data_IF_474192519643
#
_entry.id   IF_474192519643
#
_cell.length_a   1.000
_cell.length_b   1.000
_cell.length_c   1.000
_cell.angle_alpha   90.00
_cell.angle_beta   90.00
_cell.angle_gamma   90.00
#
_symmetry.space_group_name_H-M   'P 1'
#
loop_
_entity.id
_entity.type
_entity.pdbx_description
1 polymer ?
#
# COMPACT_ATOMS: atom_id res chain seq x y z
N UNK A 1 62.28 34.82 -59.89
CA UNK A 1 61.31 34.21 -59.64
C UNK A 1 60.15 33.85 -58.40
N UNK A 2 61.54 34.05 -57.31
CA UNK A 2 60.67 33.22 -56.04
C UNK A 2 60.35 33.98 -55.23
N UNK A 3 60.32 35.49 -54.68
CA UNK A 3 59.52 35.91 -53.67
C UNK A 3 58.06 36.23 -53.68
N UNK A 4 57.17 36.47 -54.97
CA UNK A 4 56.04 36.41 -55.55
C UNK A 4 54.87 34.90 -55.74
N UNK A 5 55.79 33.98 -55.74
CA UNK A 5 55.37 32.25 -55.63
C UNK A 5 55.49 32.21 -54.45
N UNK A 6 55.89 32.74 -53.36
CA UNK A 6 56.12 32.02 -51.63
C UNK A 6 54.92 33.40 -50.90
N UNK A 7 54.60 34.43 -51.43
CA UNK A 7 53.29 35.47 -50.94
C UNK A 7 52.18 34.76 -51.52
N UNK A 8 51.79 34.14 -52.26
CA UNK A 8 50.82 33.57 -53.14
C UNK A 8 50.70 32.37 -52.19
N UNK A 9 51.58 31.37 -51.79
CA UNK A 9 51.85 30.18 -51.31
C UNK A 9 51.61 30.61 -49.62
N UNK A 10 51.80 31.37 -49.29
CA UNK A 10 51.17 32.04 -47.35
C UNK A 10 49.75 32.25 -47.51
N UNK A 11 49.97 33.42 -48.88
CA UNK A 11 48.25 33.54 -48.85
C UNK A 11 47.39 32.67 -48.95
N UNK A 12 47.62 31.14 -49.49
CA UNK A 12 46.79 30.36 -49.64
C UNK A 12 46.66 29.51 -49.01
N UNK A 13 48.02 29.44 -47.67
CA UNK A 13 47.85 29.11 -46.67
C UNK A 13 47.14 29.06 -45.69
N UNK A 14 47.49 30.62 -45.23
CA UNK A 14 46.42 31.40 -44.82
C UNK A 14 44.90 31.47 -45.00
N UNK A 15 44.62 31.13 -45.96
CA UNK A 15 43.39 31.17 -46.14
C UNK A 15 42.78 29.54 -45.70
N UNK A 16 43.50 28.40 -45.94
CA UNK A 16 42.94 27.23 -45.72
C UNK A 16 43.29 27.39 -44.35
N UNK A 17 43.99 27.78 -43.50
CA UNK A 17 44.49 27.67 -42.21
C UNK A 17 43.14 27.77 -41.63
N UNK A 18 42.61 29.73 -41.93
CA UNK A 18 41.87 30.08 -41.56
C UNK A 18 40.05 29.29 -41.92
N UNK A 19 40.02 28.79 -42.74
CA UNK A 19 38.76 27.65 -43.73
C UNK A 19 38.85 26.61 -42.60
N UNK A 20 39.99 25.68 -42.14
CA UNK A 20 40.09 24.63 -41.58
C UNK A 20 40.06 24.53 -39.73
N UNK A 21 40.04 26.21 -39.22
CA UNK A 21 39.67 26.70 -37.96
C UNK A 21 38.20 26.92 -38.10
N UNK A 22 37.65 27.97 -39.07
CA UNK A 22 36.52 28.23 -39.28
C UNK A 22 35.60 26.93 -39.30
N UNK A 23 35.95 25.69 -39.91
CA UNK A 23 35.35 24.25 -40.06
C UNK A 23 35.74 23.81 -38.86
N UNK A 24 36.34 23.31 -38.10
CA UNK A 24 37.04 23.19 -37.11
C UNK A 24 36.03 23.92 -35.55
N UNK A 25 35.81 24.96 -35.40
CA UNK A 25 34.20 25.78 -34.91
C UNK A 25 33.01 25.29 -35.27
N UNK A 26 32.96 25.35 -36.23
CA UNK A 26 31.53 25.57 -36.79
C UNK A 26 31.43 23.90 -36.69
N UNK A 27 32.06 22.51 -36.90
CA UNK A 27 32.20 21.34 -36.83
C UNK A 27 32.01 21.09 -35.03
N UNK A 28 33.51 21.63 -34.30
CA UNK A 28 33.56 21.30 -33.18
C UNK A 28 32.23 21.88 -32.04
N UNK A 29 31.78 23.00 -32.09
CA UNK A 29 30.44 23.28 -31.47
C UNK A 29 29.07 22.54 -31.67
N UNK A 30 28.83 21.55 -32.46
CA UNK A 30 27.98 20.91 -32.21
C UNK A 30 27.47 19.57 -31.09
N UNK A 31 26.64 20.19 -30.67
CA UNK A 31 25.77 18.69 -29.73
C UNK A 31 25.92 18.44 -28.15
N UNK A 32 26.53 19.61 -27.63
CA UNK A 32 26.25 19.75 -26.04
C UNK A 32 24.68 20.62 -25.56
N UNK A 33 23.74 20.15 -24.56
CA UNK A 33 23.06 21.33 -23.88
C UNK A 33 23.66 21.08 -22.73
N UNK A 34 23.66 22.31 -22.19
CA UNK A 34 24.09 22.74 -20.77
C UNK A 34 23.03 23.38 -19.97
N UNK A 35 23.25 23.23 -18.55
CA UNK A 35 22.57 23.88 -17.24
C UNK A 35 23.03 23.72 -16.11
N UNK A 36 23.15 24.67 -15.16
CA UNK A 36 23.79 24.91 -13.90
C UNK A 36 22.65 24.56 -13.23
N UNK A 37 21.41 24.61 -13.71
CA UNK A 37 20.16 24.50 -12.79
C UNK A 37 19.78 23.29 -12.52
N UNK A 38 20.17 22.19 -12.13
CA UNK A 38 20.23 20.93 -11.72
C UNK A 38 20.40 20.30 -10.09
N UNK A 39 20.06 19.34 -9.62
CA UNK A 39 19.90 19.34 -8.63
C UNK A 39 19.56 17.68 -8.14
N UNK A 40 20.69 17.20 -7.23
CA UNK A 40 20.23 15.86 -6.74
C UNK A 40 18.82 15.70 -6.11
N UNK A 41 18.37 14.64 -6.10
CA UNK A 41 16.83 14.33 -5.96
C UNK A 41 16.99 13.45 -5.46
N UNK A 42 15.83 12.60 -4.23
CA UNK A 42 15.39 11.39 -3.81
C UNK A 42 14.40 11.37 -3.07
N UNK A 43 13.78 9.89 -3.39
CA UNK A 43 12.39 9.91 -2.55
C UNK A 43 12.48 10.52 -1.41
N UNK A 44 11.50 10.93 -0.68
CA UNK A 44 10.94 11.38 0.38
C UNK A 44 9.45 10.79 0.74
N UNK A 45 9.89 9.74 1.97
CA UNK A 45 9.07 9.05 2.99
C UNK A 45 8.53 9.57 4.07
N UNK A 46 7.34 9.96 3.90
CA UNK A 46 6.84 10.85 5.32
C UNK A 46 6.00 9.30 6.17
N UNK A 47 6.64 9.13 7.33
CA UNK A 47 6.29 8.03 7.56
C UNK A 47 5.40 8.67 8.99
N UNK A 48 3.99 8.24 8.15
CA UNK A 48 2.69 8.66 9.44
C UNK A 48 2.26 7.82 10.65
N UNK A 49 1.91 7.84 11.49
CA UNK A 49 1.34 7.18 12.29
C UNK A 49 -0.65 7.00 12.19
N UNK A 50 -0.15 5.50 12.11
CA UNK A 50 -2.25 5.48 11.88
C UNK A 50 -3.18 5.13 12.92
N UNK A 51 -2.53 5.26 14.25
CA UNK A 51 -3.07 5.30 15.50
C UNK A 51 -2.57 6.67 16.08
N UNK A 52 -3.42 6.49 17.09
CA UNK A 52 -3.29 8.49 17.82
C UNK A 52 -2.66 7.57 19.47
N UNK A 53 -1.67 7.96 19.17
CA UNK A 53 -1.28 7.42 20.37
C UNK A 53 0.50 8.72 21.54
N UNK A 54 0.46 8.08 22.61
CA UNK A 54 1.47 9.45 22.77
C UNK A 54 3.20 8.19 22.17
N UNK A 55 3.94 8.75 21.99
CA UNK A 55 5.52 8.35 21.68
C UNK A 55 6.11 7.89 22.85
N UNK A 56 6.54 6.21 23.34
CA UNK A 56 6.74 5.96 24.43
C UNK A 56 8.86 5.70 24.24
N UNK A 57 9.31 5.68 23.12
CA UNK A 57 10.81 5.55 22.35
C UNK A 57 10.55 6.23 21.21
N UNK A 58 11.98 6.82 21.02
CA UNK A 58 12.64 6.76 19.84
C UNK A 58 13.56 6.15 19.61
N UNK A 59 13.70 5.58 18.48
CA UNK A 59 15.15 4.40 18.74
C UNK A 59 16.30 5.51 17.27
N UNK A 60 15.81 5.94 16.75
CA UNK A 60 16.68 7.03 16.14
C UNK A 60 17.14 7.89 16.09
N UNK A 61 18.02 8.33 15.33
CA UNK A 61 18.25 10.11 15.55
C UNK A 61 18.30 10.70 14.62
N UNK A 62 18.65 12.09 14.35
CA UNK A 62 18.21 12.97 12.91
C UNK A 62 19.78 12.45 12.40
N UNK A 63 19.69 12.28 11.42
CA UNK A 63 20.87 11.74 9.89
C UNK A 63 21.00 10.64 9.73
N UNK A 64 20.19 9.33 10.97
CA UNK A 64 21.17 8.27 10.98
C UNK A 64 20.74 7.57 9.94
N UNK A 65 21.59 6.48 9.39
CA UNK A 65 20.85 5.33 8.25
C UNK A 65 20.37 4.81 8.98
N UNK A 66 19.31 4.25 7.87
CA UNK A 66 18.56 2.49 8.70
C UNK A 66 18.15 2.07 7.81
N UNK A 67 17.66 0.82 7.94
CA UNK A 67 17.59 -0.48 7.36
C UNK A 67 16.44 -0.85 6.99
N UNK A 68 15.65 -1.13 5.73
CA UNK A 68 13.90 -1.71 5.86
C UNK A 68 13.82 -2.61 6.62
N UNK A 69 12.81 -2.57 7.73
CA UNK A 69 12.19 -3.19 8.42
C UNK A 69 12.79 -2.71 10.24
N UNK A 70 13.63 -1.67 9.94
CA UNK A 70 14.29 -1.06 11.37
C UNK A 70 13.12 -0.37 11.70
N UNK A 71 12.67 -0.76 13.23
CA UNK A 71 12.32 0.48 14.25
C UNK A 71 12.32 1.64 14.64
N UNK A 72 11.73 2.41 14.30
CA UNK A 72 12.03 3.73 14.19
C UNK A 72 11.51 4.53 15.28
N UNK A 73 10.41 4.05 15.52
CA UNK A 73 9.60 4.84 16.95
C UNK A 73 8.42 3.93 17.55
N UNK A 74 8.75 3.75 18.60
CA UNK A 74 7.93 3.26 19.38
C UNK A 74 6.62 3.77 20.03
N UNK A 75 5.50 3.69 19.77
CA UNK A 75 4.20 4.12 20.38
C UNK A 75 3.84 3.80 22.13
N UNK A 76 2.97 4.25 22.72
CA UNK A 76 2.46 3.73 23.48
C UNK A 76 1.10 2.57 23.44
N UNK A 77 1.88 1.52 23.55
CA UNK A 77 0.69 0.28 23.70
C UNK A 77 0.02 -0.72 24.23
N UNK A 78 0.29 -0.33 25.18
CA UNK A 78 -0.55 -0.42 26.40
C UNK A 78 -2.24 -0.27 26.62
N UNK A 79 -2.56 0.76 26.19
CA UNK A 79 -4.26 0.90 25.95
C UNK A 79 -4.44 -0.16 24.33
N UNK A 80 -3.91 -0.40 23.32
CA UNK A 80 -4.18 -1.40 22.52
C UNK A 80 -3.62 -2.89 23.23
N UNK A 81 -2.90 -3.15 24.18
CA UNK A 81 -3.00 -4.44 24.44
C UNK A 81 -4.13 -4.85 24.94
N UNK A 82 -4.28 -3.86 25.69
CA UNK A 82 -5.72 -4.22 26.46
C UNK A 82 -7.34 -4.33 26.13
N UNK A 83 -6.87 -3.39 24.42
CA UNK A 83 -8.11 -3.47 23.57
C UNK A 83 -8.03 -5.30 22.99
N UNK A 84 -6.90 -5.62 22.91
CA UNK A 84 -6.45 -7.09 22.23
C UNK A 84 -7.76 -8.19 23.17
N UNK A 85 -7.09 -7.84 24.70
CA UNK A 85 -7.48 -9.10 25.50
C UNK A 85 -8.93 -8.53 25.95
N UNK A 86 -9.04 -7.54 25.86
CA UNK A 86 -11.06 -7.04 25.74
C UNK A 86 -11.43 -8.44 24.71
N UNK A 87 -10.73 -8.13 23.65
CA UNK A 87 -11.43 -8.59 22.05
C UNK A 87 -11.21 -10.41 22.56
N UNK A 88 -10.26 -10.40 23.13
CA UNK A 88 -9.97 -11.69 22.79
C UNK A 88 -10.97 -12.96 23.96
N UNK A 89 -11.36 -11.83 25.18
CA UNK A 89 -12.19 -12.38 25.80
C UNK A 89 -13.36 -12.34 25.46
N UNK A 90 -14.00 -11.51 24.46
CA UNK A 90 -14.99 -11.30 24.11
C UNK A 90 -14.93 -12.42 23.00
N UNK A 91 -14.24 -12.86 22.24
CA UNK A 91 -14.62 -14.05 21.48
C UNK A 91 -14.97 -15.45 22.27
N UNK A 92 -14.06 -15.56 23.23
CA UNK A 92 -14.07 -17.01 24.78
C UNK A 92 -15.67 -16.72 24.87
N UNK A 93 -15.96 -15.76 24.92
CA UNK A 93 -17.45 -15.50 25.16
C UNK A 93 -18.59 -15.77 24.26
N UNK A 94 -18.00 -15.78 23.18
CA UNK A 94 -19.43 -16.05 22.20
C UNK A 94 -19.34 -17.20 21.56
N UNK A 95 -17.43 -18.15 21.33
CA UNK A 95 -17.90 -19.30 21.65
C UNK A 95 -18.59 -20.26 22.53
N UNK A 96 -18.24 -19.58 24.56
CA UNK A 96 -18.89 -20.43 24.92
C UNK A 96 -20.82 -20.64 24.56
N UNK A 97 -21.28 -19.30 24.63
CA UNK A 97 -22.50 -18.85 23.89
C UNK A 97 -23.06 -19.93 22.94
N UNK A 98 -21.95 -20.38 22.20
CA UNK A 98 -22.86 -21.08 20.69
C UNK A 98 -22.39 -22.49 21.43
N UNK A 99 -21.49 -22.68 22.31
CA UNK A 99 -21.28 -24.51 23.12
C UNK A 99 -22.76 -24.48 23.85
N UNK A 100 -23.28 -23.58 24.45
CA UNK A 100 -24.42 -24.01 25.68
C UNK A 100 -25.84 -24.02 24.68
N UNK A 101 -25.93 -23.13 23.74
CA UNK A 101 -26.77 -23.26 22.61
C UNK A 101 -27.03 -24.68 21.80
N UNK A 102 -25.59 -25.12 21.17
CA UNK A 102 -25.36 -26.72 21.31
C UNK A 102 -25.80 -27.62 22.10
N UNK A 103 -25.64 -27.30 23.17
CA UNK A 103 -25.51 -28.38 24.27
C UNK A 103 -27.62 -28.30 24.37
N UNK A 104 -28.51 -27.13 24.54
CA UNK A 104 -29.81 -27.20 24.46
C UNK A 104 -30.66 -27.16 23.23
N UNK A 105 -29.93 -27.57 22.44
CA UNK A 105 -30.00 -28.36 21.00
C UNK A 105 -30.33 -29.62 21.22
N UNK A 106 -29.32 -30.78 21.76
CA UNK A 106 -29.12 -31.76 21.93
C UNK A 106 -30.40 -32.42 23.08
N UNK A 107 -30.41 -31.75 24.22
CA UNK A 107 -31.10 -31.48 25.54
C UNK A 107 -32.74 -31.61 24.75
N UNK A 108 -33.37 -30.27 23.76
CA UNK A 108 -34.55 -30.79 23.14
C UNK A 108 -34.81 -31.75 22.35
N UNK A 109 -33.46 -32.63 21.46
CA UNK A 109 -33.54 -33.51 20.37
C UNK A 109 -33.53 -34.64 21.62
N UNK A 110 -33.32 -34.97 23.05
CA UNK A 110 -33.75 -36.04 23.22
C UNK A 110 -34.90 -36.35 24.33
N UNK A 111 -35.43 -34.81 24.68
CA UNK A 111 -37.20 -34.58 24.71
C UNK A 111 -37.72 -35.33 23.96
N UNK A 112 -37.48 -34.50 22.75
CA UNK A 112 -38.54 -35.43 21.43
C UNK A 112 -38.32 -36.56 21.06
N UNK A 113 -37.58 -37.41 21.37
CA UNK A 113 -37.30 -38.90 20.94
C UNK A 113 -38.36 -39.61 22.79
N UNK A 114 -38.15 -38.57 23.97
CA UNK A 114 -38.88 -39.67 24.85
C UNK A 114 -40.26 -38.92 24.67
N UNK A 115 -40.55 -37.66 24.14
CA UNK A 115 -42.20 -38.02 23.98
C UNK A 115 -42.87 -38.73 22.85
N UNK A 116 -42.12 -39.01 21.87
CA UNK A 116 -41.94 -40.32 20.67
C UNK A 116 -42.45 -41.89 21.56
N UNK A 117 -41.42 -41.39 22.20
CA UNK A 117 -41.50 -43.28 22.71
C UNK A 117 -42.86 -42.82 23.80
N UNK A 118 -43.28 -41.77 24.39
CA UNK A 118 -44.59 -41.84 25.17
C UNK A 118 -45.78 -41.98 24.02
N UNK A 119 -45.59 -41.24 23.28
CA UNK A 119 -46.85 -41.15 22.29
C UNK A 119 -46.66 -42.56 21.67
N UNK A 120 -45.92 -43.37 21.33
CA UNK A 120 -46.09 -44.83 20.76
C UNK A 120 -46.31 -45.45 21.70
N UNK A 121 -46.27 -45.41 23.08
CA UNK A 121 -46.52 -45.94 24.32
C UNK A 121 -48.64 -46.12 24.56
N UNK A 122 -48.78 -44.71 24.59
CA UNK A 122 -50.17 -44.61 24.13
C UNK A 122 -50.81 -44.41 23.18
N UNK A 123 -50.29 -45.03 22.25
CA UNK A 123 -51.14 -45.12 20.82
C UNK A 123 -51.62 -46.89 20.78
N UNK A 124 -50.30 -47.67 21.60
CA UNK A 124 -50.78 -48.85 21.61
C UNK A 124 -51.52 -49.12 22.58
N UNK A 125 -51.48 -48.58 23.42
CA UNK A 125 -52.47 -48.49 25.06
C UNK A 125 -53.82 -48.46 24.36
N UNK A 126 -54.13 -47.29 23.78
CA UNK A 126 -55.42 -47.08 22.78
C UNK A 126 -55.82 -47.64 22.00
N UNK A 127 -55.02 -48.45 21.17
CA UNK A 127 -55.65 -49.56 20.01
C UNK A 127 -55.59 -50.91 20.97
N UNK A 128 -55.12 -51.40 21.95
CA UNK A 128 -55.79 -52.18 22.89
C UNK A 128 -56.81 -52.06 23.43
N UNK A 129 -57.40 -50.92 24.22
CA UNK A 129 -58.43 -50.32 24.49
C UNK A 129 -59.55 -50.40 23.60
N UNK A 130 -59.21 -49.49 22.51
CA UNK A 130 -60.47 -50.25 21.53
C UNK A 130 -60.60 -50.93 20.74
N UNK A 131 -59.99 -52.34 20.98
CA UNK A 131 -60.03 -53.73 20.72
C UNK A 131 -61.10 -54.72 21.96
N UNK A 132 -60.84 -54.40 22.72
CA UNK A 132 -61.51 -55.14 24.38
C UNK A 132 -63.02 -55.08 24.15
N UNK A 133 -63.42 -53.97 23.65
CA UNK A 133 -64.63 -53.38 23.19
C UNK A 133 -65.42 -52.58 24.55
N UNK A 134 -66.81 -52.56 24.13
CA UNK A 134 -67.64 -51.26 25.32
C UNK A 134 -67.67 -52.09 26.56
N UNK A 135 -67.79 -53.72 26.30
CA UNK A 135 -68.12 -54.43 27.91
C UNK A 135 -67.25 -54.86 28.69
N UNK A 136 -65.96 -54.52 28.11
CA UNK A 136 -64.58 -54.88 29.22
C UNK A 136 -63.69 -53.45 29.67
N UNK A 137 -64.26 -52.10 29.25
CA UNK A 137 -63.30 -51.03 29.07
C UNK A 137 -64.64 -49.88 29.47
N UNK A 138 -64.96 -48.81 29.76
CA UNK A 138 -65.79 -48.35 30.19
C UNK A 138 -65.42 -46.69 29.43
N UNK A 139 -66.27 -45.55 28.63
CA UNK A 139 -65.98 -44.44 27.71
C UNK A 139 -65.03 -44.02 28.66
N UNK A 140 -65.05 -43.71 29.54
CA UNK A 140 -63.92 -42.40 30.32
C UNK A 140 -62.54 -43.31 30.16
N UNK A 141 -62.62 -44.25 30.20
CA UNK A 141 -60.98 -45.16 30.00
C UNK A 141 -60.43 -44.70 28.90
N UNK A 142 -61.68 -44.72 27.94
CA UNK A 142 -60.71 -44.59 26.22
C UNK A 142 -61.10 -42.85 25.91
N UNK A 143 -61.41 -42.23 26.54
CA UNK A 143 -61.56 -40.97 26.65
C UNK A 143 -59.98 -40.41 27.17
N UNK A 144 -59.43 -40.90 28.32
CA UNK A 144 -58.52 -40.88 29.12
C UNK A 144 -57.20 -41.37 27.82
N UNK A 145 -57.44 -42.71 27.58
CA UNK A 145 -56.55 -42.95 26.41
C UNK A 145 -56.03 -41.58 25.28
N UNK A 146 -57.34 -41.25 25.29
CA UNK A 146 -57.12 -40.28 23.69
C UNK A 146 -56.58 -39.37 24.04
N UNK A 147 -56.84 -38.77 25.55
CA UNK A 147 -56.54 -37.25 25.81
C UNK A 147 -54.97 -36.96 26.19
N UNK A 148 -54.45 -38.60 26.97
CA UNK A 148 -53.04 -38.69 27.25
C UNK A 148 -51.81 -38.76 25.75
N UNK A 149 -52.53 -39.75 24.40
CA UNK A 149 -51.68 -39.61 23.45
C UNK A 149 -52.18 -38.03 22.68
N UNK A 150 -52.77 -37.19 22.94
CA UNK A 150 -53.26 -35.95 22.48
C UNK A 150 -52.29 -35.40 23.01
N UNK A 151 -51.79 -35.92 24.35
CA UNK A 151 -51.18 -34.61 24.91
C UNK A 151 -49.89 -34.63 24.81
N UNK A 152 -49.30 -36.35 24.38
CA UNK A 152 -47.78 -36.75 23.71
C UNK A 152 -47.14 -35.89 22.68
N UNK A 153 -48.68 -36.09 21.68
CA UNK A 153 -48.27 -35.11 20.18
C UNK A 153 -48.19 -33.99 20.28
N UNK A 154 -49.13 -33.16 21.34
CA UNK A 154 -48.82 -31.93 21.51
C UNK A 154 -47.44 -31.41 21.90
N UNK A 155 -47.31 -31.91 23.07
CA UNK A 155 -45.53 -31.73 23.64
C UNK A 155 -44.79 -31.86 22.39
N UNK A 156 -44.55 -33.69 21.66
CA UNK A 156 -43.63 -33.42 20.09
C UNK A 156 -43.67 -32.22 19.58
N UNK A 157 -45.09 -31.16 19.24
CA UNK A 157 -44.92 -30.29 18.06
C UNK A 157 -44.17 -28.82 18.80
N UNK A 158 -44.60 -29.29 20.15
CA UNK A 158 -44.00 -27.70 21.11
C UNK A 158 -42.40 -28.41 20.75
N UNK A 159 -41.95 -29.15 21.10
CA UNK A 159 -40.17 -29.23 21.11
C UNK A 159 -40.05 -29.29 19.90
N UNK A 160 -40.46 -29.93 18.76
CA UNK A 160 -40.00 -29.66 17.15
C UNK A 160 -39.83 -28.12 17.14
N UNK A 161 -40.89 -27.37 17.56
CA UNK A 161 -41.00 -25.79 17.39
C UNK A 161 -39.68 -24.98 18.04
N UNK A 162 -39.40 -25.76 19.21
CA UNK A 162 -38.27 -25.25 20.01
C UNK A 162 -36.88 -25.30 19.34
N UNK A 163 -36.63 -26.87 18.92
CA UNK A 163 -35.80 -27.10 18.24
C UNK A 163 -35.60 -26.25 16.92
N UNK A 164 -36.35 -26.18 16.18
CA UNK A 164 -36.75 -25.07 14.98
C UNK A 164 -35.70 -23.67 15.03
N UNK A 165 -36.31 -23.47 16.64
CA UNK A 165 -35.95 -22.11 16.93
C UNK A 165 -34.21 -22.13 17.34
N UNK A 166 -34.01 -23.35 18.06
CA UNK A 166 -32.51 -23.28 18.16
C UNK A 166 -31.48 -23.58 17.19
N UNK A 167 -31.77 -24.35 15.93
CA UNK A 167 -31.64 -24.81 14.68
C UNK A 167 -31.26 -23.69 14.38
N UNK A 168 -32.27 -22.38 13.70
CA UNK A 168 -32.14 -21.40 13.34
C UNK A 168 -30.96 -20.03 14.02
N UNK A 169 -30.92 -20.39 15.70
CA UNK A 169 -30.06 -19.81 15.71
C UNK A 169 -28.33 -20.33 15.98
N UNK A 170 -28.59 -21.20 15.55
CA UNK A 170 -26.94 -21.89 15.30
C UNK A 170 -27.09 -22.17 13.99
N UNK A 171 -27.12 -21.30 12.67
CA UNK A 171 -26.93 -21.10 11.58
C UNK A 171 -27.38 -22.13 10.57
N UNK A 172 -28.88 -22.58 11.12
CA UNK A 172 -29.34 -24.05 10.12
C UNK A 172 -28.81 -24.99 10.68
N UNK A 173 -28.25 -25.26 10.84
CA UNK A 173 -27.01 -26.75 11.55
C UNK A 173 -26.56 -26.58 13.39
N UNK A 174 -26.93 -27.26 14.01
CA UNK A 174 -26.09 -27.45 14.67
C UNK A 174 -24.18 -27.90 14.68
N UNK A 175 -24.43 -28.63 13.49
CA UNK A 175 -22.57 -29.10 13.29
C UNK A 175 -21.90 -27.99 11.82
N UNK A 176 -22.90 -26.93 12.32
CA UNK A 176 -21.97 -25.48 11.89
C UNK A 176 -20.58 -25.56 12.19
N UNK A 177 -19.42 -25.45 11.43
CA UNK A 177 -18.27 -25.49 12.65
C UNK A 177 -18.27 -23.56 13.12
N UNK A 178 -17.44 -23.73 14.16
CA UNK A 178 -17.49 -22.44 14.94
C UNK A 178 -17.01 -21.51 14.22
N UNK A 179 -16.03 -21.83 13.18
CA UNK A 179 -15.66 -20.54 12.60
C UNK A 179 -16.45 -19.90 11.87
N UNK A 180 -17.34 -20.59 11.13
CA UNK A 180 -18.24 -20.67 10.18
C UNK A 180 -19.30 -19.82 10.73
N UNK A 181 -19.89 -19.83 12.08
CA UNK A 181 -20.83 -18.58 12.67
C UNK A 181 -20.45 -17.50 12.84
N UNK A 182 -21.71 -16.69 12.53
CA UNK A 182 -21.72 -14.88 11.88
C UNK A 182 -20.97 -14.42 13.37
N UNK A 183 -21.30 -14.93 14.41
CA UNK A 183 -21.21 -14.31 15.88
C UNK A 183 -19.98 -14.69 15.93
N UNK A 184 -19.35 -15.87 15.54
CA UNK A 184 -17.71 -15.73 15.99
C UNK A 184 -16.99 -14.63 14.68
N UNK A 185 -17.54 -15.01 13.54
CA UNK A 185 -16.88 -13.79 12.41
C UNK A 185 -16.77 -12.83 12.98
N UNK A 186 -17.77 -12.33 13.32
CA UNK A 186 -17.71 -10.42 14.08
C UNK A 186 -16.76 -10.61 15.11
N UNK A 187 -16.79 -11.60 16.09
CA UNK A 187 -16.22 -11.59 17.22
C UNK A 187 -14.42 -11.66 16.84
N UNK A 188 -14.16 -12.63 16.00
CA UNK A 188 -12.77 -12.75 14.77
C UNK A 188 -12.38 -11.47 14.50
N UNK A 189 -13.60 -10.35 13.79
CA UNK A 189 -12.94 -9.14 12.94
C UNK A 189 -12.59 -8.42 13.80
N UNK A 190 -13.51 -7.92 15.33
CA UNK A 190 -13.22 -7.63 16.58
C UNK A 190 -11.28 -7.49 17.14
N UNK A 191 -11.73 -8.95 16.99
CA UNK A 191 -10.30 -9.15 17.43
C UNK A 191 -8.49 -8.65 16.72
N UNK A 192 -8.63 -9.02 15.36
CA UNK A 192 -7.94 -9.08 14.15
C UNK A 192 -7.45 -7.27 14.59
N UNK A 193 -8.83 -6.60 14.17
CA UNK A 193 -9.12 -5.21 14.05
C UNK A 193 -8.02 -4.80 15.30
N UNK A 194 -8.29 -4.91 16.25
CA UNK A 194 -7.12 -4.87 17.75
C UNK A 194 -6.19 -5.30 17.86
N UNK A 195 -6.04 -6.40 17.20
CA UNK A 195 -4.24 -6.43 16.58
C UNK A 195 -3.59 -5.89 15.94
N UNK A 196 -4.23 -5.40 14.34
CA UNK A 196 -3.78 -4.30 13.44
C UNK A 196 -3.72 -3.08 14.52
N UNK A 197 -4.36 -2.34 14.96
CA UNK A 197 -3.86 -1.01 15.67
C UNK A 197 -2.87 -1.26 17.03
N UNK A 198 -2.47 -2.40 17.55
CA UNK A 198 -1.79 -2.75 18.50
C UNK A 198 0.03 -3.03 17.59
N UNK A 199 -0.06 -3.48 16.40
CA UNK A 199 0.80 -3.51 15.29
C UNK A 199 0.98 -2.28 14.81
N UNK A 200 0.40 -1.31 14.51
CA UNK A 200 0.39 -0.16 14.30
C UNK A 200 1.04 1.20 14.81
N UNK A 201 1.29 0.55 16.61
CA UNK A 201 2.27 1.22 17.57
C UNK A 201 3.61 1.73 17.60
N UNK A 202 4.11 0.65 16.36
CA UNK A 202 5.51 0.36 16.02
C UNK A 202 5.78 0.83 14.31
N UNK A 203 6.16 1.90 14.59
CA UNK A 203 6.39 2.92 13.30
C UNK A 203 7.46 2.17 12.76
N UNK A 204 7.76 1.39 11.60
CA UNK A 204 9.12 0.86 11.16
C UNK A 204 9.11 1.47 9.48
N UNK A 205 11.20 1.35 9.31
CA UNK A 205 10.79 1.91 7.81
C UNK A 205 11.00 0.96 7.01
N UNK A 206 10.07 1.56 5.72
CA UNK A 206 9.51 0.58 4.70
C UNK A 206 10.73 0.35 3.59
N UNK A 207 11.73 1.34 3.35
CA UNK A 207 12.90 1.31 2.87
C UNK A 207 14.41 1.46 3.55
N UNK A 208 15.28 1.24 3.24
CA UNK A 208 16.55 1.69 4.15
C UNK A 208 16.62 3.32 3.45
N UNK A 209 17.12 3.79 3.98
CA UNK A 209 17.44 5.47 3.55
C UNK A 209 17.66 6.37 4.99
N UNK A 210 17.95 7.30 5.15
CA UNK A 210 18.55 8.13 6.29
C UNK A 210 17.13 8.97 6.98
N UNK A 211 17.50 9.26 7.82
CA UNK A 211 16.66 9.48 9.11
C UNK A 211 16.19 11.40 8.57
N UNK A 212 15.49 12.14 8.57
CA UNK A 212 15.45 13.59 8.37
C UNK A 212 15.77 13.94 9.92
N UNK A 213 15.67 15.31 9.70
CA UNK A 213 16.36 16.56 10.75
C UNK A 213 15.14 16.09 12.01
N UNK A 214 14.13 15.82 11.82
CA UNK A 214 12.87 15.88 12.53
C UNK A 214 12.65 14.38 13.06
N UNK A 215 12.63 14.43 14.26
CA UNK A 215 12.09 13.19 15.31
C UNK A 215 11.49 13.72 15.69
N UNK A 216 10.47 12.98 16.23
CA UNK A 216 9.18 13.03 17.56
C UNK A 216 10.15 13.08 18.79
N UNK A 217 9.56 13.94 19.83
CA UNK A 217 9.92 13.89 21.21
C UNK A 217 9.19 13.04 22.00
N UNK A 218 9.97 12.22 23.03
CA UNK A 218 9.41 11.80 24.27
C UNK A 218 8.09 12.31 24.76
N UNK A 219 7.06 11.53 24.81
CA UNK A 219 5.93 12.13 25.68
C UNK A 219 5.07 13.27 24.43
N UNK A 220 5.34 13.04 22.60
CA UNK A 220 4.56 13.72 22.30
C UNK A 220 3.51 13.01 21.66
N UNK A 221 2.24 13.37 21.51
CA UNK A 221 0.70 12.70 20.90
C UNK A 221 1.35 13.07 19.26
N UNK A 222 1.25 11.54 18.75
CA UNK A 222 0.99 11.24 17.67
C UNK A 222 -0.60 11.39 17.01
N UNK A 223 -1.08 12.07 15.64
CA UNK A 223 -2.15 11.96 15.31
C UNK A 223 -2.03 11.02 13.39
N UNK A 224 -2.96 10.55 14.04
CA UNK A 224 -3.39 9.38 12.65
C UNK A 224 -3.64 10.45 11.58
N UNK A 225 -2.74 9.91 10.04
CA UNK A 225 -2.70 10.79 8.91
C UNK A 225 -1.35 11.69 8.88
N UNK A 226 -1.11 11.99 10.10
CA UNK A 226 0.22 13.14 10.19
C UNK A 226 2.01 12.21 10.33
N UNK A 227 2.44 12.71 9.72
CA UNK A 227 4.02 12.35 9.87
C UNK A 227 4.88 12.33 10.79
N UNK A 228 5.03 11.79 11.38
CA UNK A 228 6.13 11.06 12.60
C UNK A 228 7.42 11.43 12.57
N UNK A 229 7.85 10.49 11.28
CA UNK A 229 9.24 10.60 10.84
C UNK A 229 9.56 10.63 9.43
N UNK A 230 10.45 11.41 8.66
CA UNK A 230 10.41 11.59 7.45
C UNK A 230 11.56 10.82 6.80
N UNK A 231 11.86 10.15 6.22
CA UNK A 231 13.05 9.40 5.69
C UNK A 231 13.42 9.93 3.81
N UNK A 232 14.52 10.03 3.94
CA UNK A 232 15.05 10.00 2.78
C UNK A 232 15.65 9.01 1.93
N UNK A 233 15.32 8.09 1.33
CA UNK A 233 15.73 7.25 0.57
C UNK A 233 16.61 7.04 0.01
N UNK A 234 17.71 6.00 0.10
CA UNK A 234 19.04 6.31 -0.69
C UNK A 234 19.08 5.06 -1.70
N UNK A 235 18.49 4.32 -2.20
CA UNK A 235 17.86 3.49 -3.31
C UNK A 235 17.88 3.90 -4.49
N UNK A 236 17.43 5.12 -4.71
CA UNK A 236 17.37 6.09 -5.82
C UNK A 236 17.34 7.07 -5.56
N UNK A 237 18.40 7.49 -6.55
CA UNK A 237 18.34 8.92 -6.50
C UNK A 237 18.85 8.80 -7.63
N UNK A 238 18.42 10.27 -8.16
CA UNK A 238 18.40 11.29 -9.58
C UNK A 238 19.07 12.60 -9.79
N UNK A 239 19.09 12.87 -10.94
CA UNK A 239 19.51 14.58 -11.18
C UNK A 239 18.13 15.41 -11.60
N UNK A 240 17.75 15.96 -11.17
CA UNK A 240 16.37 16.89 -12.03
C UNK A 240 17.13 18.06 -12.37
N UNK A 241 17.30 18.01 -14.20
CA UNK A 241 18.11 18.98 -14.57
C UNK A 241 17.01 20.08 -15.63
N UNK A 242 17.00 21.25 -15.03
CA UNK A 242 16.08 22.09 -15.20
C UNK A 242 16.49 22.95 -16.81
N UNK A 243 15.99 22.26 -17.69
CA UNK A 243 16.55 22.89 -18.94
C UNK A 243 15.80 23.73 -19.71
N UNK A 244 16.17 25.00 -20.19
CA UNK A 244 14.92 26.12 -20.88
C UNK A 244 13.95 25.28 -21.79
N UNK A 245 12.92 25.36 -22.19
CA UNK A 245 12.10 25.13 -23.18
C UNK A 245 12.45 25.06 -24.52
N UNK A 246 13.31 26.21 -24.84
CA UNK A 246 14.00 26.26 -26.44
C UNK A 246 15.40 25.53 -26.19
N UNK A 247 15.84 24.34 -25.46
CA UNK A 247 16.88 23.46 -25.58
C UNK A 247 16.27 22.15 -25.67
N UNK A 248 14.78 22.02 -25.30
CA UNK A 248 14.41 20.62 -25.27
C UNK A 248 14.30 19.90 -26.91
N UNK A 249 14.01 20.62 -27.55
CA UNK A 249 14.05 20.44 -29.54
C UNK A 249 15.14 19.32 -29.56
N UNK A 250 16.34 19.18 -28.89
CA UNK A 250 16.83 18.32 -29.28
C UNK A 250 17.56 17.03 -27.99
N UNK A 251 16.80 17.07 -26.86
CA UNK A 251 16.54 16.69 -25.64
C UNK A 251 15.76 15.19 -25.83
N UNK A 252 16.06 13.99 -25.83
CA UNK A 252 15.11 12.70 -25.76
C UNK A 252 15.62 11.93 -25.01
N UNK A 253 14.80 10.90 -24.62
CA UNK A 253 14.92 9.78 -23.64
C UNK A 253 16.40 8.57 -23.87
N UNK A 254 17.02 8.49 -23.46
CA UNK A 254 18.35 7.60 -23.51
C UNK A 254 19.77 8.47 -23.99
N UNK A 255 19.71 9.64 -24.12
CA UNK A 255 20.96 10.73 -24.45
C UNK A 255 22.05 10.70 -23.32
N UNK A 256 23.08 10.12 -23.49
CA UNK A 256 24.12 10.14 -22.28
C UNK A 256 24.40 11.75 -22.21
N UNK A 257 24.66 11.99 -20.54
CA UNK A 257 24.62 13.26 -19.99
C UNK A 257 25.81 12.86 -18.84
N UNK A 258 26.51 14.18 -19.32
CA UNK A 258 27.70 14.40 -17.67
C UNK A 258 27.26 14.96 -16.67
N UNK A 259 27.12 14.36 -15.65
CA UNK A 259 27.11 15.40 -14.18
C UNK A 259 27.80 15.76 -13.90
N UNK A 260 27.96 17.09 -13.02
CA UNK A 260 29.11 17.14 -12.03
C UNK A 260 28.82 17.99 -11.11
N UNK A 261 28.85 17.13 -9.31
CA UNK A 261 28.35 18.07 -8.58
C UNK A 261 28.90 19.12 -7.94
N UNK A 262 28.32 20.55 -7.38
CA UNK A 262 28.86 21.75 -6.92
C UNK A 262 29.88 21.44 -5.55
N UNK A 263 29.65 20.15 -5.37
CA UNK A 263 30.31 19.53 -3.69
C UNK A 263 31.78 18.50 -4.21
N UNK A 264 31.63 18.22 -5.50
CA UNK A 264 32.69 16.99 -5.91
C UNK A 264 33.09 17.82 -7.17
N UNK A 265 33.64 18.78 -7.57
CA UNK A 265 33.77 19.31 -8.80
C UNK A 265 35.02 18.52 -9.78
N UNK A 266 35.74 18.06 -9.31
CA UNK A 266 36.61 16.77 -9.66
C UNK A 266 36.51 15.92 -10.12
N UNK A 267 34.84 15.51 -10.07
CA UNK A 267 34.05 13.83 -10.62
C UNK A 267 33.19 14.39 -11.28
N UNK A 268 33.08 13.81 -12.48
CA UNK A 268 32.22 13.82 -13.85
C UNK A 268 31.29 12.41 -13.39
N UNK A 269 30.18 11.93 -12.98
CA UNK A 269 29.29 11.24 -13.28
C UNK A 269 28.46 10.79 -14.71
N UNK A 270 28.54 9.52 -14.83
CA UNK A 270 27.68 9.44 -15.56
C UNK A 270 26.07 9.05 -15.82
N UNK A 271 25.07 9.72 -16.26
CA UNK A 271 23.81 9.45 -16.72
C UNK A 271 23.11 9.43 -17.79
N UNK A 272 21.99 8.95 -17.91
CA UNK A 272 21.00 9.25 -18.93
C UNK A 272 19.95 9.87 -18.78
N UNK A 273 19.59 10.13 -19.17
CA UNK A 273 18.17 11.27 -19.88
C UNK A 273 16.78 10.12 -19.43
N UNK A 274 16.39 9.99 -18.48
CA UNK A 274 15.59 8.89 -18.44
C UNK A 274 14.07 9.56 -19.07
N UNK A 275 13.57 10.28 -17.93
CA UNK A 275 11.91 11.14 -18.89
C UNK A 275 12.50 12.59 -18.46
N UNK A 276 11.51 13.81 -19.50
CA UNK A 276 11.16 14.51 -19.39
C UNK A 276 9.98 14.87 -18.67
N UNK A 277 9.94 16.11 -17.80
CA UNK A 277 7.99 16.32 -17.38
C UNK A 277 7.46 17.04 -18.40
N UNK A 278 5.66 16.30 -18.43
CA UNK A 278 4.83 16.93 -18.73
C UNK A 278 4.34 18.23 -19.07
N UNK A 279 5.07 19.11 -18.17
CA UNK A 279 4.75 20.42 -17.75
C UNK A 279 5.87 20.87 -17.04
N UNK A 280 5.62 22.28 -17.40
CA UNK A 280 7.05 23.17 -16.49
C UNK A 280 6.80 23.23 -15.27
N UNK A 281 8.18 23.72 -13.92
CA UNK A 281 7.61 23.63 -12.89
C UNK A 281 6.93 24.86 -12.26
N UNK A 282 6.55 25.73 -13.39
CA UNK A 282 5.72 27.05 -12.45
C UNK A 282 4.34 26.21 -12.24
N UNK A 283 3.62 25.22 -13.49
CA UNK A 283 2.49 24.62 -13.16
C UNK A 283 1.92 23.90 -12.04
N UNK A 284 3.52 23.01 -11.56
CA UNK A 284 2.77 21.98 -10.12
C UNK A 284 3.18 23.44 -9.13
N UNK A 285 3.36 24.85 -9.40
CA UNK A 285 3.40 25.43 -7.81
C UNK A 285 2.33 25.85 -7.03
N UNK A 286 2.35 25.65 -5.84
CA UNK A 286 1.03 25.98 -5.14
C UNK A 286 0.56 27.30 -5.32
N UNK A 287 1.07 28.06 -5.43
CA UNK A 287 0.43 29.25 -5.77
C UNK A 287 1.18 30.11 -7.63
N UNK A 288 1.01 29.73 -8.36
CA UNK A 288 1.25 29.79 -9.76
C UNK A 288 1.46 31.60 -9.82
N UNK A 289 2.46 31.96 -10.62
CA UNK A 289 2.82 32.93 -10.84
C UNK A 289 1.71 33.71 -11.89
N UNK A 290 1.08 34.48 -11.07
CA UNK A 290 -0.35 35.70 -11.97
C UNK A 290 0.46 36.55 -12.24
N UNK A 291 0.72 36.71 -13.97
CA UNK A 291 0.84 37.56 -14.59
C UNK A 291 -0.68 38.62 -14.85
N UNK A 292 -1.49 38.60 -14.27
CA UNK A 292 -2.72 39.29 -14.13
C UNK A 292 -2.37 40.85 -14.35
N UNK A 293 -1.46 41.56 -14.05
CA UNK A 293 -1.20 43.04 -14.21
C UNK A 293 -0.30 43.57 -15.36
N UNK A 294 -1.27 43.80 -16.27
CA UNK A 294 -0.87 44.79 -17.10
C UNK A 294 0.48 45.12 -18.10
N UNK A 295 1.20 44.33 -17.97
CA UNK A 295 2.75 44.06 -18.12
C UNK A 295 3.38 42.68 -18.74
N UNK A 296 2.48 42.55 -19.83
CA UNK A 296 3.06 41.03 -19.96
C UNK A 296 4.39 40.89 -20.04
N UNK A 297 5.66 40.36 -19.77
CA UNK A 297 7.01 39.76 -20.25
C UNK A 297 6.66 38.23 -20.52
N UNK A 298 6.84 38.09 -21.82
CA UNK A 298 7.31 36.18 -21.91
C UNK A 298 8.78 36.39 -20.96
N UNK A 299 8.45 35.30 -20.14
CA UNK A 299 9.44 34.13 -19.60
C UNK A 299 9.77 33.07 -20.04
N UNK A 300 10.76 33.05 -20.57
CA UNK A 300 11.49 31.38 -20.90
C UNK A 300 11.33 30.31 -19.56
N UNK A 301 10.39 29.28 -20.00
CA UNK A 301 9.71 28.21 -18.55
C UNK A 301 11.03 27.34 -18.63
N UNK A 302 10.85 26.82 -17.87
CA UNK A 302 11.96 25.98 -17.56
C UNK A 302 10.96 24.41 -17.48
N UNK A 303 11.97 23.35 -18.21
CA UNK A 303 11.15 22.27 -18.10
C UNK A 303 12.02 20.94 -17.28
N UNK A 304 11.95 20.09 -15.99
CA UNK A 304 12.45 19.13 -15.31
C UNK A 304 12.63 18.11 -16.48
N UNK A 305 14.22 17.68 -16.28
CA UNK A 305 14.46 16.24 -16.81
C UNK A 305 15.22 15.58 -16.04
N UNK A 306 14.31 14.66 -16.21
CA UNK A 306 15.48 13.54 -15.32
C UNK A 306 16.25 12.51 -15.83
N UNK A 307 17.39 12.57 -15.29
CA UNK A 307 18.47 11.65 -15.68
C UNK A 307 18.92 10.90 -14.56
N UNK A 308 18.85 9.79 -14.78
CA UNK A 308 19.03 8.02 -13.87
C UNK A 308 20.85 8.52 -14.17
N UNK A 309 21.88 8.77 -13.04
CA UNK A 309 22.85 8.00 -12.95
C UNK A 309 23.04 6.40 -12.93
N UNK A 310 24.16 6.47 -14.13
CA UNK A 310 24.56 4.78 -14.41
C UNK A 310 25.54 4.23 -13.37
N UNK A 311 26.20 4.86 -12.59
CA UNK A 311 27.30 4.82 -11.66
C UNK A 311 26.95 5.90 -10.15
N UNK A 312 27.18 5.12 -9.03
CA UNK A 312 27.23 6.19 -7.78
C UNK A 312 28.28 5.83 -7.54
N UNK A 313 28.89 7.69 -7.41
CA UNK A 313 30.55 7.79 -6.77
C UNK A 313 31.14 6.66 -5.80
N UNK A 314 31.84 6.06 -5.52
CA UNK A 314 32.76 5.05 -4.82
C UNK A 314 32.55 5.84 -3.04
N UNK A 315 33.24 7.31 -3.83
CA UNK A 315 33.82 7.92 -2.68
C UNK A 315 33.30 9.17 -2.03
N UNK A 316 31.77 9.35 -3.05
CA UNK A 316 30.99 10.44 -2.67
C UNK A 316 29.55 10.16 -2.19
N UNK A 317 28.94 10.67 -0.85
CA UNK A 317 27.76 10.81 -0.27
C UNK A 317 26.67 12.15 -0.98
N UNK A 318 25.77 11.49 -2.15
CA UNK A 318 24.93 12.21 -2.77
C UNK A 318 23.86 12.60 -1.68
N UNK A 319 23.32 13.59 -1.62
CA UNK A 319 22.32 14.23 -0.96
C UNK A 319 21.60 14.78 -1.72
N UNK A 320 20.06 14.16 -1.57
CA UNK A 320 18.86 15.45 -1.72
C UNK A 320 19.51 17.08 -1.41
N UNK A 321 19.11 17.87 -2.72
CA UNK A 321 19.28 18.83 -2.83
C UNK A 321 20.54 19.71 -3.13
N UNK A 322 21.40 18.82 -3.41
CA UNK A 322 23.42 19.33 -3.86
C UNK A 322 22.93 19.64 -5.28
N UNK A 323 23.34 20.80 -5.34
CA UNK A 323 24.02 21.38 -6.70
C UNK A 323 24.77 20.85 -7.92
N UNK A 324 24.12 20.73 -9.11
CA UNK A 324 24.82 19.96 -10.00
C UNK A 324 25.20 20.81 -11.47
N UNK A 325 26.07 20.32 -11.87
CA UNK A 325 25.48 21.09 -13.63
C UNK A 325 26.28 19.75 -14.17
N UNK A 326 24.48 20.03 -15.52
CA UNK A 326 24.10 19.08 -16.53
C UNK A 326 24.97 19.32 -17.83
N UNK A 327 25.44 18.49 -18.55
CA UNK A 327 25.97 18.30 -20.24
C UNK A 327 24.77 17.46 -20.70
N UNK A 328 24.11 17.17 -21.13
CA UNK A 328 23.48 16.42 -22.28
C UNK A 328 23.94 16.15 -23.86
N UNK A 329 24.36 15.15 -24.30
CA UNK A 329 24.84 15.01 -25.48
C UNK A 329 23.27 15.20 -26.60
N UNK A 330 23.79 15.92 -27.51
CA UNK A 330 22.17 15.98 -28.68
C UNK A 330 22.84 14.91 -29.67
N UNK A 331 24.06 14.31 -30.23
CA UNK A 331 23.85 13.05 -30.74
C UNK A 331 23.38 12.25 -30.43
N UNK A 332 22.67 11.20 -31.66
CA UNK A 332 21.92 10.40 -30.93
C UNK A 332 22.97 9.28 -30.76
N UNK A 333 22.64 8.69 -29.54
CA UNK A 333 23.63 7.88 -28.43
C UNK A 333 22.51 6.21 -29.41
N UNK A 334 24.01 5.53 -29.65
CA UNK A 334 23.44 4.21 -30.01
C UNK A 334 22.19 3.67 -29.50
N UNK A 335 21.18 3.11 -30.04
CA UNK A 335 20.28 2.59 -29.56
C UNK A 335 20.40 1.19 -28.47
N UNK A 336 20.01 1.38 -27.21
CA UNK A 336 20.23 0.31 -26.20
C UNK A 336 19.72 -1.03 -27.08
N UNK A 337 20.80 -1.92 -27.28
CA UNK A 337 20.66 -3.11 -28.00
C UNK A 337 20.33 -4.13 -26.38
N UNK A 338 18.51 -4.26 -26.43
CA UNK A 338 18.02 -5.49 -25.72
C UNK A 338 18.06 -5.23 -24.48
N UNK A 339 17.92 -4.29 -23.49
CA UNK A 339 17.53 -4.76 -22.00
C UNK A 339 16.41 -4.83 -22.08
N UNK A 340 15.93 -6.37 -21.97
CA UNK A 340 14.21 -6.99 -21.17
C UNK A 340 13.39 -5.67 -20.71
N UNK A 341 12.73 -5.94 -21.99
CA UNK A 341 11.18 -5.31 -21.59
C UNK A 341 10.81 -5.96 -20.48
N UNK A 342 10.45 -5.35 -19.62
CA UNK A 342 9.94 -5.52 -18.38
C UNK A 342 8.68 -6.07 -18.71
N UNK A 343 8.05 -6.76 -18.06
CA UNK A 343 6.32 -7.52 -18.05
C UNK A 343 5.96 -5.52 -17.94
N UNK A 344 4.59 -5.84 -18.97
CA UNK A 344 3.67 -5.27 -18.49
C UNK A 344 2.64 -5.65 -17.33
N UNK A 345 2.50 -3.90 -15.94
CA UNK A 345 2.03 -4.88 -15.29
C UNK A 345 0.71 -5.23 -15.35
N UNK A 346 0.43 -6.35 -14.95
CA UNK A 346 -1.26 -7.09 -15.42
C UNK A 346 -2.05 -6.25 -15.27
N UNK A 347 -3.08 -6.03 -16.54
CA UNK A 347 -4.32 -5.57 -16.36
C UNK A 347 -5.32 -6.22 -15.65
N UNK A 348 -5.69 -6.52 -14.38
CA UNK A 348 -6.55 -6.79 -13.84
C UNK A 348 -7.76 -6.64 -14.42
N UNK A 349 -8.11 -8.12 -15.21
CA UNK A 349 -9.54 -8.34 -15.96
C UNK A 349 -10.49 -8.20 -14.73
N UNK A 350 -11.47 -7.20 -14.68
CA UNK A 350 -12.77 -7.06 -13.55
C UNK A 350 -13.78 -7.64 -14.33
N UNK A 351 -13.32 -9.24 -14.60
CA UNK A 351 -14.42 -10.13 -14.99
C UNK A 351 -16.32 -9.39 -14.35
N UNK A 352 -16.91 -8.57 -15.22
CA UNK A 352 -17.96 -8.44 -15.14
C UNK A 352 -18.90 -9.13 -14.87
N UNK A 353 -19.52 -9.82 -14.03
CA UNK A 353 -20.49 -10.67 -14.07
C UNK A 353 -21.76 -9.99 -14.51
N UNK A 354 -22.97 -10.75 -15.20
CA UNK A 354 -24.32 -9.99 -15.52
C UNK A 354 -24.79 -10.44 -14.52
N UNK A 355 -26.30 -9.66 -14.06
CA UNK A 355 -27.59 -9.57 -13.44
C UNK A 355 -27.76 -10.83 -12.99
#
# INVERSE_FOLDING_TARGET
MSQLLQRRLLMGAGLVAGALAVAWFALGGQGSISTENAYVKANKLALSSEVNAIVKAVLVQPNQPVAAGQLLVQLEDEPFQLAVAEAEAHLAQVQNQIMVRRADYAEVEAEIRQAEEDAAFYQRQLTRNQRMGPSAISEADLDDSRQQLARSQAQIAINRQKLAGLRAALGGSPDVPLEAQADIQVAQAQLDRARYQLSRTRITAPAAGTVANEVPQLGEMTVAGFAVVTLMATDEIWIEANLKETQLTDVRPGQVAEVTIDAYPGQVLRARVDTLSPASGSEFAMIPAQNASGNWVKVVQRIPVRLRLESKPEDAVLRAGMSAQVRIATEPSEPLSNAQALPAPGGNQVAARPL
#
